data_IF_337495314770
#
_entry.id   IF_337495314770
#
_cell.length_a   1.000
_cell.length_b   1.000
_cell.length_c   1.000
_cell.angle_alpha   90.00
_cell.angle_beta   90.00
_cell.angle_gamma   90.00
#
_symmetry.space_group_name_H-M   'P 1'
#
loop_
_entity.id
_entity.type
_entity.pdbx_description
1 polymer ?
#
# COMPACT_ATOMS: atom_id res chain seq x y z
N UNK A 1 -9.96 37.03 -22.77
CA UNK A 1 -10.68 36.17 -21.74
C UNK A 1 -10.39 34.50 -22.41
N UNK A 2 -10.68 34.05 -23.56
CA UNK A 2 -10.65 32.77 -23.94
C UNK A 2 -9.67 31.85 -23.83
N UNK A 3 -8.53 32.18 -22.99
CA UNK A 3 -7.54 31.49 -22.28
C UNK A 3 -7.95 31.33 -20.97
N UNK A 4 -8.38 32.00 -19.87
CA UNK A 4 -8.64 31.80 -18.87
C UNK A 4 -9.92 30.78 -18.59
N UNK A 5 -11.23 30.95 -19.38
CA UNK A 5 -12.02 29.86 -20.06
C UNK A 5 -11.40 28.54 -20.35
N UNK A 6 -10.30 28.90 -21.55
CA UNK A 6 -10.12 27.25 -21.84
C UNK A 6 -9.25 26.64 -20.54
N UNK A 7 -8.19 27.44 -19.94
CA UNK A 7 -7.94 26.84 -18.51
C UNK A 7 -8.64 26.47 -17.51
N UNK A 8 -9.83 27.39 -17.41
CA UNK A 8 -10.77 26.58 -16.26
C UNK A 8 -11.84 25.41 -17.02
N UNK A 9 -12.11 25.86 -18.17
CA UNK A 9 -12.76 24.33 -18.61
C UNK A 9 -11.90 23.02 -18.61
N UNK A 10 -10.15 23.18 -18.77
CA UNK A 10 -9.31 22.24 -18.62
C UNK A 10 -9.46 21.89 -17.26
N UNK A 11 -8.96 22.64 -16.50
CA UNK A 11 -8.95 22.36 -14.69
C UNK A 11 -10.24 21.56 -14.39
N UNK A 12 -11.89 21.84 -14.90
CA UNK A 12 -12.70 21.45 -14.15
C UNK A 12 -12.93 19.89 -14.82
N UNK A 13 -12.47 20.16 -16.32
CA UNK A 13 -12.67 18.41 -16.65
C UNK A 13 -11.16 17.19 -16.59
N UNK A 14 -10.43 17.95 -16.43
CA UNK A 14 -9.19 17.13 -15.43
C UNK A 14 -9.81 16.76 -13.46
N UNK A 15 -10.18 17.39 -13.19
CA UNK A 15 -10.90 17.10 -11.79
C UNK A 15 -12.51 16.39 -11.96
N UNK A 16 -13.12 16.57 -12.87
CA UNK A 16 -14.28 15.19 -12.79
C UNK A 16 -13.33 14.06 -13.39
N UNK A 17 -12.07 13.85 -14.20
CA UNK A 17 -11.80 13.05 -14.59
C UNK A 17 -11.43 12.37 -13.55
N UNK A 18 -10.43 13.19 -12.20
CA UNK A 18 -9.82 13.01 -10.92
C UNK A 18 -11.07 12.22 -10.23
N UNK A 19 -12.06 12.51 -10.09
CA UNK A 19 -13.29 12.05 -9.19
C UNK A 19 -13.39 10.43 -9.87
N UNK A 20 -13.93 11.01 -11.31
CA UNK A 20 -14.28 9.50 -12.06
C UNK A 20 -13.79 8.36 -11.68
N UNK A 21 -12.17 8.65 -11.62
CA UNK A 21 -11.29 6.90 -11.36
C UNK A 21 -11.16 7.34 -10.08
N UNK A 22 -11.27 7.56 -9.31
CA UNK A 22 -11.04 7.11 -7.75
C UNK A 22 -12.52 6.48 -7.68
N UNK A 23 -13.49 7.37 -8.41
CA UNK A 23 -15.12 6.44 -7.52
C UNK A 23 -14.92 5.15 -8.43
N UNK A 24 -14.42 5.15 -9.60
CA UNK A 24 -14.04 3.75 -9.98
C UNK A 24 -13.41 2.37 -9.67
N UNK A 25 -12.15 2.88 -8.60
CA UNK A 25 -11.61 2.41 -8.12
C UNK A 25 -12.65 2.01 -6.73
N UNK A 26 -13.12 2.56 -6.02
CA UNK A 26 -14.04 2.65 -4.84
C UNK A 26 -14.81 1.83 -4.91
N UNK A 27 -14.47 0.99 -4.62
CA UNK A 27 -15.24 -0.19 -4.75
C UNK A 27 -16.34 -0.69 -3.43
N UNK A 28 -17.51 -0.91 -4.21
CA UNK A 28 -18.47 -1.05 -2.64
C UNK A 28 -18.92 -2.12 -2.39
N UNK A 29 -18.45 -3.27 -1.63
CA UNK A 29 -18.67 -4.32 -1.42
C UNK A 29 -18.68 -5.65 -2.36
N UNK A 30 -17.43 -6.00 -1.99
CA UNK A 30 -16.91 -7.62 -2.60
C UNK A 30 -17.77 -8.52 -1.85
N UNK A 31 -18.70 -9.28 -2.15
CA UNK A 31 -19.08 -10.43 -1.12
C UNK A 31 -17.92 -11.25 -1.50
N UNK A 32 -17.45 -12.22 0.02
CA UNK A 32 -16.45 -12.65 -0.31
C UNK A 32 -16.65 -13.71 1.02
N UNK A 33 -16.35 -14.81 0.88
CA UNK A 33 -16.87 -15.97 1.92
C UNK A 33 -15.83 -15.60 3.14
N UNK A 34 -15.83 -15.73 4.25
CA UNK A 34 -15.34 -15.40 5.59
C UNK A 34 -14.74 -16.74 5.41
N UNK A 35 -12.85 -17.26 5.71
CA UNK A 35 -12.01 -18.35 6.11
C UNK A 35 -12.15 -17.94 7.32
N UNK A 36 -12.39 -19.73 7.57
CA UNK A 36 -12.30 -19.42 9.52
C UNK A 36 -10.90 -18.68 9.41
N UNK A 37 -10.68 -18.33 10.70
CA UNK A 37 -8.97 -17.79 11.12
C UNK A 37 -9.41 -18.46 12.50
N UNK A 38 -8.14 -18.77 13.43
CA UNK A 38 -8.33 -19.25 14.56
C UNK A 38 -6.72 -18.80 14.76
N UNK A 39 -6.21 -17.60 14.20
CA UNK A 39 -5.08 -17.00 14.34
C UNK A 39 -4.89 -15.62 14.34
N UNK A 40 -4.61 -14.56 15.64
CA UNK A 40 -5.24 -13.50 15.12
C UNK A 40 -3.17 -12.70 15.55
N UNK A 41 -2.97 -11.61 14.96
CA UNK A 41 -1.59 -10.97 15.39
C UNK A 41 -1.55 -10.58 16.65
N UNK A 42 -0.86 -10.33 17.41
CA UNK A 42 -0.77 -9.56 19.07
C UNK A 42 -0.30 -8.56 18.48
N UNK A 43 -0.13 -7.49 17.40
CA UNK A 43 0.33 -6.15 17.21
C UNK A 43 -0.61 -6.21 15.71
N UNK A 44 -1.23 -5.03 15.43
CA UNK A 44 -1.82 -4.28 14.44
C UNK A 44 -0.73 -4.61 13.05
N UNK A 45 -1.55 -4.53 12.14
CA UNK A 45 -1.11 -4.31 10.84
C UNK A 45 -1.47 -3.11 9.83
N UNK A 46 -0.15 -2.76 10.25
CA UNK A 46 -0.49 -0.75 9.42
C UNK A 46 0.32 -0.91 7.63
N UNK A 47 -0.60 -0.88 7.31
CA UNK A 47 -0.14 0.00 5.70
C UNK A 47 -0.25 1.07 5.77
N UNK A 48 1.61 1.47 4.90
CA UNK A 48 2.24 2.74 4.63
C UNK A 48 1.81 3.03 3.08
N UNK A 49 1.20 4.20 2.56
CA UNK A 49 0.56 4.25 1.44
C UNK A 49 2.27 4.84 0.65
N UNK A 50 1.57 4.61 -0.84
CA UNK A 50 2.90 4.95 -1.44
C UNK A 50 2.88 6.07 -1.92
N UNK A 51 3.41 6.86 -3.13
CA UNK A 51 2.71 8.11 -3.75
C UNK A 51 1.67 8.34 -4.09
N UNK A 52 1.10 9.30 -4.07
CA UNK A 52 -0.66 9.72 -4.09
C UNK A 52 -0.46 10.88 -5.27
N UNK A 53 -1.32 10.69 -6.29
CA UNK A 53 -2.03 11.77 -6.79
C UNK A 53 -3.59 12.14 -6.57
N UNK A 54 -3.54 12.91 -7.97
CA UNK A 54 -5.52 13.44 -8.33
C UNK A 54 -6.02 12.39 -8.57
N UNK A 55 -4.46 11.70 -9.38
CA UNK A 55 -5.86 10.36 -9.90
C UNK A 55 -6.01 8.94 -8.88
N UNK A 56 -5.26 8.93 -7.87
CA UNK A 56 -4.73 7.92 -6.80
C UNK A 56 -4.33 8.75 -5.46
N UNK A 57 -5.67 8.88 -4.75
CA UNK A 57 -5.83 9.76 -3.28
C UNK A 57 -6.68 9.34 -2.29
N UNK A 58 -7.88 8.31 -2.82
CA UNK A 58 -8.81 8.24 -1.85
C UNK A 58 -8.43 6.91 -1.23
N UNK A 59 -8.45 5.67 -2.06
CA UNK A 59 -8.12 4.27 -1.38
C UNK A 59 -6.83 4.00 -2.21
N UNK A 60 -5.89 3.81 -1.53
CA UNK A 60 -4.40 3.46 -2.30
C UNK A 60 -4.60 1.95 -1.94
N UNK A 61 -4.45 1.35 -1.11
CA UNK A 61 -4.70 -0.59 -0.97
C UNK A 61 -6.23 -1.22 -1.24
N UNK A 62 -6.96 -0.13 -1.79
CA UNK A 62 -8.42 -0.51 -2.33
C UNK A 62 -8.50 -1.70 -1.56
N UNK A 63 -9.11 -3.07 -1.30
CA UNK A 63 -9.60 -3.92 -0.85
C UNK A 63 -8.65 -4.63 0.29
N UNK A 64 -7.25 -4.57 0.34
CA UNK A 64 -6.77 -5.32 1.40
C UNK A 64 -6.86 -4.82 2.49
N UNK A 65 -6.92 -3.96 2.71
CA UNK A 65 -7.49 -3.26 4.55
C UNK A 65 -8.33 -3.55 4.88
N UNK A 66 -9.83 -3.47 3.71
CA UNK A 66 -11.28 -4.28 4.42
C UNK A 66 -11.07 -5.50 4.55
N UNK A 67 -10.36 -6.32 3.10
CA UNK A 67 -10.48 -7.68 3.87
C UNK A 67 -9.86 -8.40 4.90
N UNK A 68 -8.92 -7.84 5.16
CA UNK A 68 -8.21 -8.25 6.72
C UNK A 68 -8.86 -7.61 7.50
N UNK A 69 -9.60 -6.72 7.70
CA UNK A 69 -10.16 -6.14 8.92
C UNK A 69 -11.30 -7.04 9.22
N UNK A 70 -12.39 -7.80 7.90
CA UNK A 70 -13.28 -8.37 7.82
C UNK A 70 -12.93 -9.92 8.56
N UNK A 71 -11.58 -10.31 8.16
CA UNK A 71 -10.75 -11.75 8.83
C UNK A 71 -10.84 -11.38 10.25
N UNK A 72 -10.66 -10.48 11.06
CA UNK A 72 -10.95 -10.39 12.24
C UNK A 72 -9.32 -9.50 12.45
N UNK A 73 -8.65 -8.62 11.74
CA UNK A 73 -7.04 -8.42 11.95
C UNK A 73 -7.21 -7.17 12.25
N UNK A 74 -6.79 -6.48 13.52
CA UNK A 74 -6.67 -4.73 13.78
C UNK A 74 -5.62 -4.08 12.49
N UNK A 75 -6.18 -3.62 11.89
CA UNK A 75 -5.33 -3.05 10.19
C UNK A 75 -5.77 -1.67 10.19
N UNK A 76 -4.33 -0.79 10.36
CA UNK A 76 -4.46 0.98 9.82
C UNK A 76 -3.85 1.27 8.65
N UNK A 77 -4.32 2.40 8.53
CA UNK A 77 -3.69 3.13 7.53
C UNK A 77 -2.60 4.00 7.55
N UNK A 78 -1.78 4.06 7.50
CA UNK A 78 -0.85 5.47 7.65
C UNK A 78 -0.56 6.32 6.26
N UNK A 79 -1.40 7.48 6.25
CA UNK A 79 -1.28 8.11 4.92
C UNK A 79 -0.15 9.45 4.87
N UNK A 80 0.47 8.81 4.25
CA UNK A 80 1.81 10.18 3.55
C UNK A 80 1.49 11.25 2.95
N UNK A 81 2.28 12.42 2.88
CA UNK A 81 2.34 13.45 2.00
C UNK A 81 2.47 12.81 0.75
N UNK A 82 1.71 13.51 -0.28
CA UNK A 82 1.41 12.94 -1.52
C UNK A 82 2.48 12.59 -2.56
N UNK A 83 3.03 13.24 -2.84
CA UNK A 83 4.75 13.30 -3.42
C UNK A 83 6.16 13.66 -3.51
N UNK A 84 5.75 14.24 -2.30
CA UNK A 84 7.29 15.16 -1.97
C UNK A 84 8.33 14.07 -1.26
N UNK A 85 9.40 13.23 -1.31
CA UNK A 85 9.78 12.28 -1.01
C UNK A 85 10.43 13.16 0.61
N UNK A 86 10.78 14.06 0.38
CA UNK A 86 10.96 14.92 2.27
C UNK A 86 10.35 14.51 2.81
N UNK A 87 8.79 15.52 2.75
CA UNK A 87 7.69 15.27 3.48
C UNK A 87 7.37 14.28 4.05
N UNK A 88 7.03 13.21 3.38
CA UNK A 88 7.03 12.00 3.13
C UNK A 88 7.70 11.07 4.42
N UNK A 89 9.27 11.18 4.13
CA UNK A 89 10.30 10.74 4.77
C UNK A 89 9.99 11.59 6.06
N UNK A 90 10.06 12.79 6.51
CA UNK A 90 9.80 13.80 7.65
C UNK A 90 8.31 13.27 8.21
N UNK A 91 7.57 12.75 7.63
CA UNK A 91 5.84 12.40 8.48
C UNK A 91 6.41 10.82 8.99
N UNK A 92 6.95 10.06 7.83
CA UNK A 92 7.11 8.91 8.82
C UNK A 92 8.19 8.44 9.63
N UNK A 93 9.06 9.51 10.12
CA UNK A 93 9.90 9.47 11.31
C UNK A 93 9.13 10.10 12.53
N UNK A 94 8.85 10.94 12.21
CA UNK A 94 7.90 11.53 13.40
C UNK A 94 6.61 10.70 13.87
N UNK A 95 6.02 9.74 12.77
CA UNK A 95 5.03 8.50 12.98
C UNK A 95 5.84 7.84 14.13
N UNK A 96 7.38 7.23 13.23
CA UNK A 96 7.78 6.26 14.48
C UNK A 96 8.12 6.70 15.83
N UNK A 97 8.94 7.98 15.75
CA UNK A 97 9.26 8.42 17.04
C UNK A 97 7.72 8.54 17.86
N UNK A 98 6.79 8.52 17.25
CA UNK A 98 5.46 8.76 18.44
C UNK A 98 5.21 7.58 18.39
N UNK A 99 5.05 6.43 18.13
CA UNK A 99 4.45 5.31 18.16
C UNK A 99 5.67 4.82 19.35
N UNK A 100 6.90 4.63 19.15
CA UNK A 100 8.14 4.37 20.53
C UNK A 100 7.49 5.00 21.63
N UNK A 101 7.27 6.77 21.87
CA UNK A 101 6.97 6.68 22.71
C UNK A 101 5.53 6.91 23.62
N UNK A 102 5.36 5.54 23.11
CA UNK A 102 3.63 5.06 22.94
C UNK A 102 3.71 4.07 23.33
N UNK A 103 5.01 3.21 23.49
CA UNK A 103 5.33 2.08 23.62
C UNK A 103 4.32 0.83 22.60
N UNK A 104 3.90 1.50 21.44
CA UNK A 104 2.85 0.99 20.25
C UNK A 104 4.14 0.43 19.44
N UNK A 105 3.25 -1.34 18.91
CA UNK A 105 4.10 -1.89 18.08
C UNK A 105 3.45 -2.84 16.85
N UNK A 106 3.55 -2.60 15.90
CA UNK A 106 2.61 -3.41 14.47
C UNK A 106 3.80 -4.06 13.96
N UNK A 107 3.08 -4.53 12.57
CA UNK A 107 3.20 -5.19 11.64
C UNK A 107 3.51 -4.20 10.19
N UNK A 108 4.43 -3.85 9.60
CA UNK A 108 4.41 -3.21 8.82
C UNK A 108 4.19 -3.63 7.70
N UNK A 109 3.68 -2.65 6.29
CA UNK A 109 2.93 -3.40 5.11
C UNK A 109 3.20 -2.23 4.23
N UNK A 110 4.02 -2.57 3.25
CA UNK A 110 4.23 -1.43 2.25
C UNK A 110 4.50 -2.10 0.93
N UNK A 111 4.83 -1.36 -0.52
CA UNK A 111 5.06 -1.61 -1.41
C UNK A 111 6.24 -1.59 -1.98
N UNK A 112 7.17 -2.62 -2.81
CA UNK A 112 8.66 -2.05 -3.10
C UNK A 112 8.82 -1.11 -3.11
N UNK A 113 8.05 0.13 -4.04
CA UNK A 113 9.21 1.65 -4.24
C UNK A 113 8.69 2.47 -3.17
N UNK A 114 8.20 1.91 -1.97
CA UNK A 114 7.92 2.77 -0.35
C UNK A 114 9.29 2.46 0.47
N UNK A 115 9.30 0.92 0.38
CA UNK A 115 10.22 0.33 1.25
C UNK A 115 11.80 0.48 0.49
N UNK A 116 11.89 0.81 -0.60
CA UNK A 116 12.63 1.60 -1.21
C UNK A 116 13.51 3.11 -0.62
N UNK A 117 12.23 3.53 -0.86
CA UNK A 117 12.04 5.01 -0.03
C UNK A 117 12.56 5.38 1.08
N UNK A 118 12.28 4.06 2.16
CA UNK A 118 12.71 4.43 3.56
C UNK A 118 13.44 3.38 4.31
N UNK A 119 14.19 2.77 3.63
CA UNK A 119 15.46 1.83 3.86
C UNK A 119 16.09 1.87 5.06
N UNK A 120 16.51 3.04 4.78
CA UNK A 120 17.94 3.87 5.76
C UNK A 120 17.17 4.09 6.78
N UNK A 121 15.87 4.78 7.00
CA UNK A 121 15.10 5.08 7.81
C UNK A 121 15.32 3.74 8.86
N UNK A 122 14.54 2.11 8.17
CA UNK A 122 13.69 1.38 8.45
C UNK A 122 14.76 0.91 9.19
N UNK A 123 16.61 0.66 8.63
CA UNK A 123 17.87 0.30 9.05
C UNK A 123 18.22 0.65 10.25
N UNK A 124 17.76 2.00 10.72
CA UNK A 124 17.79 2.44 11.75
C UNK A 124 17.49 1.63 13.11
N UNK A 125 16.47 0.83 12.96
CA UNK A 125 16.02 -0.60 13.90
C UNK A 125 14.99 0.88 14.69
N UNK A 126 13.90 0.90 14.32
CA UNK A 126 12.27 0.72 15.02
C UNK A 126 12.02 -0.11 16.29
N UNK A 127 12.20 0.11 17.75
CA UNK A 127 11.46 -0.90 18.55
C UNK A 127 9.69 -1.30 18.38
N UNK A 128 9.25 -0.16 17.32
CA UNK A 128 8.03 -0.31 16.93
C UNK A 128 7.40 -1.09 16.38
N UNK A 129 8.43 -1.31 15.99
CA UNK A 129 8.47 -2.36 13.91
C UNK A 129 8.50 -3.63 14.12
N UNK A 130 7.45 -4.68 14.28
CA UNK A 130 7.85 -6.09 14.55
C UNK A 130 8.29 -6.62 13.26
N UNK A 131 7.87 -6.70 12.37
CA UNK A 131 8.32 -6.85 11.06
C UNK A 131 7.64 -6.10 9.74
N UNK A 132 8.34 -6.17 9.05
CA UNK A 132 7.70 -5.50 7.51
C UNK A 132 7.62 -6.95 6.51
N UNK A 133 6.44 -6.47 5.98
CA UNK A 133 5.66 -7.38 4.83
C UNK A 133 6.11 -6.52 3.41
N UNK A 134 6.55 -6.45 2.65
CA UNK A 134 6.56 -5.99 1.27
C UNK A 134 6.14 -6.83 0.15
N UNK A 135 5.24 -5.67 -0.46
CA UNK A 135 4.21 -6.29 -1.59
C UNK A 135 5.25 -6.00 -2.92
N UNK A 136 5.41 -6.99 -3.61
CA UNK A 136 6.12 -6.58 -5.07
C UNK A 136 5.12 -6.92 -6.38
N UNK A 137 5.30 -6.57 -7.28
CA UNK A 137 4.81 -7.38 -9.03
C UNK A 137 5.30 -8.67 -9.14
N UNK A 138 5.00 -9.53 -9.31
CA UNK A 138 5.01 -10.83 -9.85
C UNK A 138 6.26 -10.56 -11.45
N UNK A 139 7.50 -11.25 -10.81
CA UNK A 139 8.26 -11.48 -12.25
C UNK A 139 9.87 -10.07 -11.87
N UNK A 140 9.42 -8.82 -11.08
CA UNK A 140 10.48 -7.97 -10.88
C UNK A 140 10.76 -8.58 -9.74
N UNK A 141 11.85 -8.97 -9.99
CA UNK A 141 13.07 -9.27 -9.11
C UNK A 141 13.48 -8.00 -8.37
N UNK A 142 13.47 -8.06 -7.40
CA UNK A 142 13.90 -7.21 -5.99
C UNK A 142 14.57 -7.76 -5.16
N UNK A 143 14.95 -8.79 -5.35
CA UNK A 143 16.39 -9.20 -5.00
C UNK A 143 17.41 -8.08 -4.19
N UNK A 144 18.48 -8.16 -3.32
CA UNK A 144 18.93 -7.12 -2.25
C UNK A 144 19.84 -6.21 -3.44
N UNK A 145 19.62 -4.77 -3.20
CA UNK A 145 21.10 -4.03 -3.52
C UNK A 145 21.84 -3.97 -2.77
N UNK A 146 21.64 -5.00 -1.05
CA UNK A 146 22.27 -4.61 -0.49
C UNK A 146 22.49 -6.31 0.12
N UNK A 147 23.65 -6.66 0.57
CA UNK A 147 23.93 -8.40 0.84
C UNK A 147 23.87 -8.35 2.55
N UNK A 148 23.69 -7.11 3.40
CA UNK A 148 23.20 -6.74 4.43
C UNK A 148 22.34 -7.07 5.25
N UNK A 149 22.50 -8.32 6.14
CA UNK A 149 21.05 -8.42 6.84
C UNK A 149 20.44 -7.63 7.33
N UNK A 150 18.61 -7.50 7.26
CA UNK A 150 18.25 -6.13 7.29
C UNK A 150 17.95 -6.59 9.00
N UNK A 151 17.72 -5.32 9.68
CA UNK A 151 18.19 -6.02 11.35
C UNK A 151 15.90 -6.18 11.43
N UNK A 152 15.47 -6.17 10.51
CA UNK A 152 13.51 -6.63 11.02
C UNK A 152 13.47 -7.71 10.40
N UNK A 153 12.74 -8.71 10.57
CA UNK A 153 12.19 -9.56 9.72
C UNK A 153 11.43 -9.08 8.91
N UNK A 154 11.68 -9.15 7.46
CA UNK A 154 11.35 -8.88 6.01
C UNK A 154 10.94 -9.79 5.65
N UNK A 155 9.37 -10.02 5.24
CA UNK A 155 9.02 -10.70 3.85
C UNK A 155 8.25 -10.32 2.63
N UNK A 156 8.24 -10.92 2.04
CA UNK A 156 7.90 -10.77 0.55
C UNK A 156 6.41 -11.61 -0.06
N UNK A 157 5.57 -10.33 -0.92
CA UNK A 157 4.41 -11.44 -0.85
C UNK A 157 4.48 -11.11 -2.57
N UNK A 158 4.94 -11.78 -3.25
CA UNK A 158 4.49 -11.01 -4.82
C UNK A 158 3.19 -11.61 -5.49
N UNK A 159 2.63 -10.72 -5.89
CA UNK A 159 1.17 -10.63 -6.39
C UNK A 159 1.39 -10.87 -8.01
N UNK A 160 -0.04 -11.45 -8.17
CA UNK A 160 -0.28 -12.05 -9.54
C UNK A 160 -0.84 -10.79 -10.30
N UNK A 161 -0.33 -10.87 -11.58
CA UNK A 161 -0.27 -9.50 -12.07
C UNK A 161 -1.10 -10.16 -13.56
N UNK A 162 -2.21 -8.88 -13.98
CA UNK A 162 -2.98 -9.36 -15.08
C UNK A 162 -3.01 -7.93 -15.88
N UNK A 163 -2.91 -7.91 -16.89
CA UNK A 163 -3.57 -6.59 -17.69
C UNK A 163 -5.06 -6.52 -17.95
N UNK A 164 -5.96 -7.39 -17.63
CA UNK A 164 -7.13 -7.22 -17.59
C UNK A 164 -7.76 -6.12 -16.29
N UNK A 165 -7.98 -5.02 -17.26
CA UNK A 165 -8.60 -3.93 -15.93
C UNK A 165 -10.18 -3.14 -17.30
N UNK A 166 -10.58 -2.61 -16.76
CA UNK A 166 -11.46 -1.10 -17.10
C UNK A 166 -10.20 -0.03 -17.90
N UNK A 167 -10.11 -0.08 -19.29
CA UNK A 167 -9.73 1.15 -19.78
C UNK A 167 -9.54 2.63 -18.74
N UNK A 168 -10.52 2.83 -18.11
CA UNK A 168 -10.56 4.31 -17.52
C UNK A 168 -9.58 3.95 -16.26
N UNK A 169 -9.62 2.79 -15.55
CA UNK A 169 -8.51 2.11 -14.35
C UNK A 169 -6.85 2.58 -15.22
N UNK A 170 -7.23 1.70 -15.95
CA UNK A 170 -5.42 2.13 -16.64
C UNK A 170 -5.00 3.26 -17.11
N UNK A 171 -6.07 4.13 -17.53
CA UNK A 171 -5.83 5.73 -18.09
C UNK A 171 -5.13 6.47 -16.80
N UNK A 172 -6.16 6.22 -15.81
CA UNK A 172 -6.31 7.04 -14.34
C UNK A 172 -4.63 6.58 -13.99
N UNK A 173 -4.53 5.25 -13.86
CA UNK A 173 -3.50 4.88 -12.83
C UNK A 173 -2.38 5.49 -14.24
N UNK A 174 -2.03 5.68 -15.40
CA UNK A 174 -1.34 5.70 -16.56
C UNK A 174 -0.61 7.56 -15.75
N UNK A 175 -1.87 8.72 -16.07
CA UNK A 175 -1.68 9.60 -15.20
C UNK A 175 -1.56 10.02 -13.98
N UNK A 176 -1.20 8.77 -13.13
CA UNK A 176 -0.83 8.78 -11.97
C UNK A 176 0.84 8.82 -11.97
N UNK A 177 0.81 7.84 -13.19
CA UNK A 177 2.18 7.43 -13.14
C UNK A 177 3.26 9.26 -13.81
N UNK A 178 2.28 9.58 -14.52
CA UNK A 178 3.39 10.60 -15.66
C UNK A 178 2.96 12.05 -14.08
N UNK A 179 1.89 12.36 -13.34
CA UNK A 179 2.29 13.04 -12.13
C UNK A 179 3.16 12.69 -11.16
N UNK A 180 3.32 11.61 -10.86
CA UNK A 180 4.24 11.22 -9.80
C UNK A 180 5.71 11.00 -10.30
N UNK A 181 5.71 10.99 -11.37
CA UNK A 181 7.23 10.74 -12.41
C UNK A 181 8.03 9.98 -11.58
N UNK A 182 7.41 8.92 -11.48
CA UNK A 182 7.96 7.54 -11.29
C UNK A 182 7.82 6.24 -11.85
N UNK A 183 8.83 5.52 -12.03
CA UNK A 183 8.64 4.60 -13.25
C UNK A 183 8.66 3.22 -12.41
N UNK A 184 9.17 3.26 -11.72
CA UNK A 184 9.07 2.24 -10.30
C UNK A 184 7.97 1.39 -9.78
N UNK A 185 6.68 2.41 -9.82
CA UNK A 185 5.73 2.26 -9.37
C UNK A 185 5.27 0.82 -9.20
N UNK A 186 4.64 -0.10 -8.58
CA UNK A 186 3.83 -1.17 -8.52
C UNK A 186 2.56 -1.11 -9.21
N UNK A 187 2.46 -2.51 -10.09
CA UNK A 187 1.03 -2.52 -10.71
C UNK A 187 0.00 -2.02 -10.40
N UNK A 188 -1.25 -1.92 -10.88
CA UNK A 188 -2.64 -1.64 -10.33
C UNK A 188 -2.93 -3.14 -9.74
N UNK A 189 -2.38 -4.46 -9.92
CA UNK A 189 -2.78 -5.78 -10.25
C UNK A 189 -2.41 -5.72 -8.19
N UNK A 190 -1.21 -4.93 -8.02
CA UNK A 190 -0.45 -5.42 -6.96
C UNK A 190 -1.00 -4.88 -6.27
N UNK A 191 -1.67 -3.50 -6.34
CA UNK A 191 -2.02 -2.70 -5.31
C UNK A 191 -3.72 -2.81 -5.28
N UNK A 192 -4.22 -3.93 -5.86
CA UNK A 192 -5.20 -4.66 -5.68
C UNK A 192 -6.76 -3.73 -6.21
N UNK A 193 -6.38 -2.98 -7.03
CA UNK A 193 -7.09 -1.90 -8.19
C UNK A 193 -7.80 -3.29 -9.36
N UNK A 194 -7.22 -3.94 -9.71
CA UNK A 194 -8.01 -4.90 -10.50
C UNK A 194 -8.70 -5.78 -10.00
N UNK A 195 -10.31 -6.04 -10.87
CA UNK A 195 -10.99 -6.93 -10.16
C UNK A 195 -10.67 -8.39 -10.45
N UNK A 196 -10.13 -8.75 -10.94
CA UNK A 196 -9.91 -10.03 -11.31
C UNK A 196 -8.77 -10.99 -10.62
N UNK A 197 -7.75 -10.11 -10.02
CA UNK A 197 -6.79 -10.56 -9.07
C UNK A 197 -6.76 -10.08 -7.77
N UNK A 198 -7.76 -9.24 -7.21
CA UNK A 198 -7.76 -8.53 -5.69
C UNK A 198 -8.71 -9.51 -4.76
N UNK A 199 -9.07 -10.50 -5.28
CA UNK A 199 -9.34 -11.19 -4.22
C UNK A 199 -8.44 -12.70 -4.07
N UNK A 200 -7.73 -12.92 -4.81
CA UNK A 200 -6.36 -14.02 -5.00
C UNK A 200 -5.48 -13.41 -3.86
N UNK A 201 -5.04 -12.12 -4.22
CA UNK A 201 -3.93 -11.01 -3.85
C UNK A 201 -4.33 -10.91 -2.20
N UNK A 202 -5.48 -10.47 -1.75
CA UNK A 202 -5.89 -10.78 -0.82
C UNK A 202 -5.81 -11.81 0.35
N UNK A 203 -6.52 -12.83 -0.46
CA UNK A 203 -5.80 -14.56 0.71
C UNK A 203 -4.50 -14.26 0.74
N UNK A 204 -3.12 -13.98 -0.14
CA UNK A 204 -2.17 -14.38 -0.14
C UNK A 204 -1.78 -13.39 1.29
N UNK A 205 -2.74 -11.98 1.26
CA UNK A 205 -2.34 -11.31 2.48
C UNK A 205 -2.76 -11.62 3.99
N UNK A 206 -4.24 -12.30 3.49
CA UNK A 206 -4.73 -13.22 5.14
C UNK A 206 -3.48 -14.59 5.61
N UNK A 207 -2.82 -15.23 4.44
CA UNK A 207 -2.13 -15.65 4.37
C UNK A 207 -0.80 -15.58 5.51
N UNK A 208 -0.05 -14.38 4.40
CA UNK A 208 0.95 -13.88 5.47
C UNK A 208 0.61 -13.07 6.99
N UNK A 209 -0.85 -12.58 7.05
CA UNK A 209 -1.44 -12.36 8.21
C UNK A 209 -1.43 -13.57 9.27
N UNK A 210 -1.78 -14.54 8.87
CA UNK A 210 -1.51 -15.65 9.67
C UNK A 210 0.12 -16.03 9.81
N UNK A 211 0.66 -16.16 8.81
CA UNK A 211 2.58 -15.88 9.13
C UNK A 211 2.74 -15.09 10.46
N UNK A 212 1.81 -14.10 10.38
CA UNK A 212 3.08 -12.64 11.33
C UNK A 212 1.96 -13.18 12.67
N UNK A 213 0.98 -13.79 12.50
CA UNK A 213 0.16 -14.06 13.93
C UNK A 213 1.31 -15.42 14.62
N UNK A 214 1.31 -16.41 14.06
CA UNK A 214 2.47 -17.91 14.15
C UNK A 214 4.11 -16.91 15.26
N UNK A 215 4.58 -15.76 14.29
CA UNK A 215 5.98 -15.24 14.66
C UNK A 215 5.27 -14.32 16.18
N UNK A 216 4.17 -13.97 15.97
CA UNK A 216 4.15 -13.14 17.62
C UNK A 216 3.93 -14.31 18.61
N UNK A 217 3.17 -15.62 18.20
CA UNK A 217 3.28 -16.55 19.44
C UNK A 217 4.34 -17.64 19.76
N UNK A 218 5.88 -17.22 18.72
CA UNK A 218 7.07 -17.63 19.08
C UNK A 218 7.78 -17.10 19.61
N UNK A 219 7.20 -15.82 19.64
CA UNK A 219 8.28 -14.51 20.28
C UNK A 219 7.67 -14.25 21.89
N UNK A 220 6.57 -15.10 22.11
CA UNK A 220 6.17 -14.84 23.33
C UNK A 220 6.67 -16.06 24.52
#
# INVERSE_FOLDING_TARGET
MDVIILTLSLAVFFLGLALLTNRARRRKDFAFELKPNCLLTRWPVLFLTGPRSMFYFSSYWNLYTPYLAEHGYEVFTLHLPWNNPRLRQERFEYFLNQQESQNRKFHLVLDTPTFTEFQDVLRKRSPSVMSITRICDSGKDTGPGDLRAFPLPVAEIEMRDTPKGSLFLHLGYHLHKQWVRRKDLNSLSSLGALPATALENSGRLLERAQTLAEMDLRES
#
